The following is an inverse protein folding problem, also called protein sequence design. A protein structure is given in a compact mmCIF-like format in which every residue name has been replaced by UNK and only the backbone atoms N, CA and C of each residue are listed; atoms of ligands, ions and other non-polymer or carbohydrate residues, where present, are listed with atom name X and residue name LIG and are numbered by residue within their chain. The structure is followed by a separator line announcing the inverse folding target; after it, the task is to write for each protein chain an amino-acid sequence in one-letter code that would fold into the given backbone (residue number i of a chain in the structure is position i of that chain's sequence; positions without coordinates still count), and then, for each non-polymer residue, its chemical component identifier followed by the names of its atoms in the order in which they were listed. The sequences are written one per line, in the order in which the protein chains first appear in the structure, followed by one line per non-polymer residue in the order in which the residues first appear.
data_IF_193597518276
#
_entry.id   IF_193597518276
#
_cell.length_a   1.000
_cell.length_b   1.000
_cell.length_c   1.000
_cell.angle_alpha   90.00
_cell.angle_beta   90.00
_cell.angle_gamma   90.00
#
_symmetry.space_group_name_H-M   'P 1'
#
loop_
_entity.id
_entity.type
_entity.pdbx_description
1 polymer ?
#
# COMPACT_ATOMS: atom_id res chain seq x y z
N UNK A 1 -19.58 -23.53 -6.93
CA UNK A 1 -18.12 -22.82 -6.91
C UNK A 1 -18.36 -21.80 -7.52
N UNK A 2 -17.58 -21.12 -6.31
CA UNK A 2 -17.20 -19.30 -6.98
C UNK A 2 -16.65 -19.05 -7.96
N UNK A 3 -17.09 -18.39 -9.25
CA UNK A 3 -16.09 -17.81 -10.28
C UNK A 3 -14.93 -17.23 -9.54
N UNK A 4 -13.41 -17.53 -9.71
CA UNK A 4 -12.77 -17.18 -9.62
C UNK A 4 -11.87 -16.04 -10.25
N UNK A 5 -12.67 -15.90 -12.08
CA UNK A 5 -13.05 -14.43 -12.37
C UNK A 5 -13.62 -13.60 -11.63
N UNK A 6 -14.69 -13.74 -10.95
CA UNK A 6 -15.61 -13.01 -10.35
C UNK A 6 -15.04 -12.39 -9.16
N UNK A 7 -14.62 -12.91 -8.32
CA UNK A 7 -14.10 -12.70 -7.48
C UNK A 7 -12.73 -12.03 -7.49
N UNK A 8 -12.19 -11.75 -8.29
CA UNK A 8 -11.10 -10.87 -8.95
C UNK A 8 -11.62 -9.75 -9.81
N UNK A 9 -12.73 -9.79 -10.04
CA UNK A 9 -13.42 -8.66 -10.63
C UNK A 9 -13.67 -7.74 -9.16
N UNK A 10 -14.48 -8.58 -8.19
CA UNK A 10 -14.91 -7.56 -6.78
C UNK A 10 -13.68 -6.96 -5.89
N UNK A 11 -12.41 -7.60 -6.46
CA UNK A 11 -11.22 -7.52 -5.78
C UNK A 11 -10.74 -5.73 -6.42
N UNK A 12 -11.02 -5.74 -7.57
CA UNK A 12 -10.84 -4.29 -8.43
C UNK A 12 -11.70 -3.34 -7.69
N UNK A 13 -12.74 -3.35 -6.73
CA UNK A 13 -13.51 -2.57 -6.25
C UNK A 13 -13.46 -2.59 -4.58
N UNK A 14 -13.11 -3.84 -3.80
CA UNK A 14 -13.03 -3.58 -2.61
C UNK A 14 -11.02 -3.28 -2.45
N UNK A 15 -10.50 -3.69 -3.03
CA UNK A 15 -9.17 -3.14 -3.06
C UNK A 15 -9.21 -1.23 -2.48
N UNK A 16 -9.37 -0.60 -3.63
CA UNK A 16 -9.72 0.69 -3.42
C UNK A 16 -10.72 1.37 -2.51
N UNK A 17 -11.92 0.32 -2.26
CA UNK A 17 -12.79 1.25 -0.64
C UNK A 17 -11.86 0.05 0.47
N UNK A 18 -11.21 -0.32 1.05
CA UNK A 18 -10.25 -1.10 1.79
C UNK A 18 -9.30 0.41 2.07
N UNK A 19 -8.24 0.39 1.08
CA UNK A 19 -7.38 1.43 0.94
C UNK A 19 -7.90 2.60 1.46
N UNK A 20 -8.93 3.47 0.24
CA UNK A 20 -9.25 4.87 0.86
C UNK A 20 -10.30 4.83 2.08
N UNK A 21 -11.07 4.32 2.29
CA UNK A 21 -11.39 3.76 3.69
C UNK A 21 -11.14 3.96 4.97
N UNK A 22 -9.60 3.15 4.75
CA UNK A 22 -8.44 2.97 5.92
C UNK A 22 -7.94 4.51 5.98
N UNK A 23 -8.05 5.34 4.61
CA UNK A 23 -7.38 6.44 4.51
C UNK A 23 -7.83 7.69 5.55
N UNK A 24 -8.83 7.70 4.86
CA UNK A 24 -10.25 8.46 5.45
C UNK A 24 -10.65 8.43 6.53
N UNK A 25 -10.72 7.03 7.24
CA UNK A 25 -10.91 6.88 8.48
C UNK A 25 -9.73 7.04 9.67
N UNK A 26 -8.56 6.91 8.81
CA UNK A 26 -7.50 7.54 9.42
C UNK A 26 -7.31 9.13 9.81
N UNK A 27 -8.16 10.07 8.96
CA UNK A 27 -7.72 11.53 8.99
C UNK A 27 -9.04 11.70 9.71
N UNK A 28 -10.12 10.99 10.23
CA UNK A 28 -10.93 11.07 11.12
C UNK A 28 -10.50 11.17 12.50
N UNK A 29 -10.08 9.98 13.07
CA UNK A 29 -9.63 9.55 14.18
C UNK A 29 -7.75 10.18 14.61
N UNK A 30 -6.93 10.52 13.71
CA UNK A 30 -5.69 11.50 13.76
C UNK A 30 -5.93 12.11 14.87
N UNK A 31 -5.34 12.33 15.72
CA UNK A 31 -4.95 13.08 16.62
C UNK A 31 -4.04 14.60 15.65
N UNK A 32 -4.49 15.77 16.30
CA UNK A 32 -3.81 16.99 15.53
C UNK A 32 -2.87 16.85 15.45
N UNK A 33 -1.24 16.51 16.00
CA UNK A 33 0.09 16.38 16.44
C UNK A 33 0.18 14.66 14.92
N UNK A 34 -0.45 14.39 14.85
CA UNK A 34 -0.22 13.60 13.56
C UNK A 34 -1.00 14.33 12.14
N UNK A 35 -1.87 14.78 12.26
CA UNK A 35 -2.70 14.97 10.75
C UNK A 35 -3.43 16.66 11.59
N UNK A 36 -3.30 17.42 10.41
CA UNK A 36 -4.42 18.27 10.04
C UNK A 36 -4.14 18.62 8.94
N UNK A 37 -5.19 19.35 7.92
CA UNK A 37 -5.26 19.44 6.39
C UNK A 37 -4.82 20.26 5.99
N UNK A 38 -4.02 21.26 6.83
CA UNK A 38 -3.07 22.21 6.19
C UNK A 38 -2.04 21.94 6.94
N UNK A 39 -1.34 21.11 7.74
CA UNK A 39 -0.29 22.00 8.11
C UNK A 39 0.72 20.46 8.35
N UNK A 40 -0.17 19.38 8.01
CA UNK A 40 0.71 17.83 8.28
C UNK A 40 0.55 17.04 7.25
N UNK A 41 1.40 16.23 6.84
CA UNK A 41 1.13 15.35 5.87
C UNK A 41 0.50 14.70 5.89
N UNK A 42 -0.42 13.76 4.81
CA UNK A 42 -1.06 12.46 5.45
C UNK A 42 0.01 11.31 5.33
N UNK A 43 1.08 11.04 5.25
CA UNK A 43 2.10 10.14 5.58
C UNK A 43 2.28 10.23 6.93
N UNK A 44 2.26 11.23 7.54
CA UNK A 44 2.55 11.26 9.08
C UNK A 44 1.80 10.54 10.17
N UNK A 45 0.30 10.30 9.42
CA UNK A 45 -0.34 8.89 9.83
C UNK A 45 0.59 7.60 9.92
N UNK A 46 1.04 7.59 8.96
CA UNK A 46 1.50 6.17 9.10
C UNK A 46 3.07 6.11 9.80
N UNK A 47 3.26 7.09 10.26
CA UNK A 47 4.84 7.14 11.19
C UNK A 47 4.42 6.27 12.47
N UNK A 48 6.06 5.70 12.44
CA UNK A 48 5.80 4.66 13.52
C UNK A 48 5.70 4.80 15.08
N UNK A 49 5.02 4.68 15.87
CA UNK A 49 4.29 4.94 17.13
C UNK A 49 3.27 6.10 16.59
N UNK A 50 2.66 6.53 15.46
CA UNK A 50 1.38 7.04 15.69
C UNK A 50 0.18 6.29 15.87
N UNK A 51 -1.06 6.91 16.98
CA UNK A 51 -1.98 6.11 16.95
C UNK A 51 -2.91 5.32 16.01
N UNK A 52 -2.78 5.87 14.96
CA UNK A 52 -3.31 5.93 13.28
C UNK A 52 -2.24 4.94 12.54
N UNK A 53 -1.05 4.77 13.34
CA UNK A 53 -0.02 3.67 12.24
C UNK A 53 -0.51 2.44 11.89
N UNK A 54 -1.46 1.79 11.99
CA UNK A 54 -1.70 0.27 12.07
C UNK A 54 -3.05 0.28 10.99
N UNK A 55 -3.73 1.19 11.04
CA UNK A 55 -4.78 2.29 10.13
C UNK A 55 -4.72 2.35 8.90
N UNK A 56 -3.35 3.19 8.99
CA UNK A 56 -3.17 3.73 8.05
C UNK A 56 -2.33 2.64 6.84
N UNK A 57 -0.85 2.18 7.27
CA UNK A 57 -0.51 1.62 6.71
C UNK A 57 -0.83 0.25 6.27
N UNK A 58 -1.52 -0.42 7.47
CA UNK A 58 -2.09 -1.59 7.20
C UNK A 58 -3.31 -1.75 6.21
N UNK A 59 -4.19 -0.72 6.39
CA UNK A 59 -4.93 -0.10 5.16
C UNK A 59 -4.58 -0.24 3.69
N UNK A 60 -3.52 0.51 3.70
CA UNK A 60 -2.91 0.56 1.93
C UNK A 60 -2.00 -0.77 1.94
N UNK A 61 -1.88 -1.68 2.62
CA UNK A 61 -1.16 -3.23 2.63
C UNK A 61 -1.99 -3.84 2.14
N UNK A 62 -3.33 -3.86 3.13
CA UNK A 62 -4.57 -4.68 2.35
C UNK A 62 -4.94 -4.46 1.45
N UNK A 63 -5.71 -2.98 0.88
CA UNK A 63 -6.07 -2.63 -0.04
C UNK A 63 -5.38 -3.11 -1.53
N UNK A 64 -4.10 -2.77 -1.09
CA UNK A 64 -3.18 -3.52 -2.32
C UNK A 64 -3.38 -4.55 -2.57
N UNK A 65 -3.07 -5.94 -1.27
CA UNK A 65 -3.33 -6.97 -1.61
C UNK A 65 -4.57 -7.80 -2.07
N UNK A 66 -5.60 -7.14 -1.49
CA UNK A 66 -6.67 -7.55 -2.19
C UNK A 66 -7.54 -6.81 -3.43
N UNK A 67 -6.46 -6.17 -3.59
CA UNK A 67 -6.92 -5.35 -5.41
C UNK A 67 -6.03 -6.33 -6.32
N UNK A 68 -4.88 -6.83 -5.82
CA UNK A 68 -3.74 -7.14 -6.69
C UNK A 68 -4.51 -8.75 -7.59
N UNK A 69 -5.27 -9.35 -7.32
CA UNK A 69 -6.39 -10.41 -8.14
C UNK A 69 -6.97 -9.73 -9.12
N UNK A 70 -7.38 -8.47 -8.89
CA UNK A 70 -7.74 -7.40 -10.20
C UNK A 70 -6.88 -7.32 -11.45
N UNK A 71 -5.26 -7.33 -11.15
CA UNK A 71 -4.12 -7.08 -12.16
C UNK A 71 -4.29 -8.42 -13.00
N UNK A 72 -4.27 -9.75 -12.23
CA UNK A 72 -4.41 -10.76 -12.90
C UNK A 72 -5.87 -11.00 -13.87
N UNK A 73 -6.80 -10.50 -13.45
CA UNK A 73 -8.16 -10.56 -14.50
C UNK A 73 -7.90 -10.05 -15.26
N UNK A 74 -7.30 -8.63 -15.29
CA UNK A 74 -7.47 -7.80 -16.37
C UNK A 74 -6.24 -7.96 -17.71
N UNK A 75 -4.82 -8.34 -17.01
CA UNK A 75 -4.00 -9.27 -17.64
C UNK A 75 -4.59 -10.47 -18.81
N UNK A 76 -5.40 -10.80 -18.57
CA UNK A 76 -5.94 -12.03 -18.87
C UNK A 76 -6.76 -11.73 -20.34
N UNK A 77 -7.32 -10.40 -20.03
CA UNK A 77 -8.64 -9.62 -20.73
C UNK A 77 -7.72 -8.76 -21.41
N UNK A 78 -6.39 -8.49 -21.18
CA UNK A 78 -5.98 -7.42 -22.18
C UNK A 78 -5.82 -8.31 -23.75
N UNK A 79 -6.26 -7.41 -24.55
CA UNK A 79 -6.19 -7.95 -26.22
C UNK A 79 -4.97 -7.36 -26.90
N UNK A 80 -4.36 -6.13 -26.39
CA UNK A 80 -3.86 -5.50 -27.06
C UNK A 80 -2.18 -5.29 -25.90
N UNK A 81 -1.22 -4.31 -26.73
CA UNK A 81 -0.08 -3.78 -26.12
C UNK A 81 -0.38 -2.92 -25.02
N UNK A 82 -1.07 -1.60 -25.32
CA UNK A 82 -1.76 -0.96 -24.70
C UNK A 82 -2.30 -1.16 -23.30
N UNK A 83 -3.40 -2.05 -23.34
CA UNK A 83 -3.96 -2.66 -22.79
C UNK A 83 -2.82 -3.30 -21.40
N UNK A 84 -2.61 -3.92 -21.95
CA UNK A 84 -0.95 -4.66 -21.06
C UNK A 84 -0.17 -3.71 -20.57
N UNK A 85 0.08 -2.78 -20.73
CA UNK A 85 0.88 -1.43 -20.46
C UNK A 85 0.09 -1.08 -19.06
N UNK A 86 -0.91 -0.70 -19.63
CA UNK A 86 -2.28 -0.13 -18.14
C UNK A 86 -2.06 -0.86 -17.15
N UNK A 87 -2.17 -2.29 -17.75
CA UNK A 87 -2.10 -3.53 -16.25
C UNK A 87 -0.63 -3.48 -15.74
N UNK A 88 0.21 -3.30 -16.25
CA UNK A 88 1.67 -3.03 -15.86
C UNK A 88 1.72 -1.61 -14.88
N UNK A 89 1.18 -0.74 -15.02
CA UNK A 89 1.03 0.41 -14.67
C UNK A 89 0.66 -0.07 -13.38
N UNK A 90 -1.19 -0.48 -13.23
CA UNK A 90 -1.61 -0.81 -12.32
C UNK A 90 -0.62 -1.81 -10.96
N UNK A 91 -0.28 -2.56 -11.60
CA UNK A 91 0.57 -3.81 -10.91
C UNK A 91 1.80 -2.48 -9.82
N UNK A 92 2.90 -2.20 -10.46
CA UNK A 92 3.56 -1.10 -9.83
C UNK A 92 2.95 0.07 -9.00
N UNK A 93 1.70 0.81 -9.29
CA UNK A 93 0.63 1.17 -8.54
C UNK A 93 0.93 0.55 -7.38
N UNK A 94 -0.34 -0.86 -7.12
CA UNK A 94 -0.42 -1.49 -6.25
C UNK A 94 1.01 -1.63 -5.30
N UNK A 95 1.98 -2.27 -6.24
CA UNK A 95 3.84 -2.23 -5.75
C UNK A 95 3.88 -1.19 -4.73
N UNK A 96 3.52 -0.08 -5.25
CA UNK A 96 4.11 1.35 -4.66
C UNK A 96 2.75 1.35 -3.08
N UNK A 97 1.86 1.36 -3.41
CA UNK A 97 1.03 1.60 -2.28
C UNK A 97 0.97 0.26 -1.24
N UNK A 98 1.23 -0.42 -1.40
CA UNK A 98 1.97 -1.34 -0.37
C UNK A 98 3.16 -1.23 -0.20
N UNK A 99 4.06 -0.71 -1.02
CA UNK A 99 5.49 -0.16 -0.54
C UNK A 99 5.82 1.10 0.61
N UNK A 100 4.69 2.11 0.64
CA UNK A 100 4.34 3.28 1.36
C UNK A 100 4.07 2.68 2.99
N UNK A 101 2.64 0.62 3.04
CA UNK A 101 2.53 0.78 4.27
C UNK A 101 4.27 -0.03 4.73
N UNK A 102 5.15 -0.56 3.89
CA UNK A 102 5.85 -1.60 4.33
C UNK A 102 7.20 -1.00 5.22
N UNK A 103 7.05 0.15 3.97
CA UNK A 103 8.90 1.04 4.01
C UNK A 103 7.99 2.71 4.98
N UNK A 104 7.31 2.46 6.43
CA UNK A 104 6.59 3.60 6.71
C UNK A 104 7.81 4.68 7.27
N UNK A 105 7.55 5.90 7.83
CA UNK A 105 7.97 6.73 8.14
C UNK A 105 8.96 6.84 9.38
N UNK A 106 10.29 6.61 9.58
CA UNK A 106 11.16 6.42 10.52
C UNK A 106 11.33 4.71 10.83
N UNK A 107 10.45 4.33 9.38
CA UNK A 107 11.26 2.79 9.52
C UNK A 107 12.62 2.30 9.81
N UNK A 108 13.52 3.15 9.42
CA UNK A 108 15.17 2.97 9.71
C UNK A 108 15.08 2.96 10.98
N UNK A 109 14.93 3.97 11.63
CA UNK A 109 14.99 3.77 13.31
C UNK A 109 15.07 2.24 13.88
N UNK A 110 13.63 1.74 13.50
CA UNK A 110 13.13 0.74 14.19
C UNK A 110 13.71 -1.05 13.57
N UNK A 111 14.50 -0.49 12.12
CA UNK A 111 15.12 -1.53 11.21
C UNK A 111 16.68 -1.81 11.82
N UNK A 112 17.79 -0.12 12.76
CA UNK A 112 18.64 -0.45 12.21
C UNK A 112 18.52 -0.88 14.53
N UNK A 113 17.76 -0.69 15.33
CA UNK A 113 17.49 -0.84 16.79
C UNK A 113 16.95 -2.23 16.81
N UNK A 114 16.06 -2.54 15.95
CA UNK A 114 16.27 -4.19 15.93
C UNK A 114 16.84 -4.98 14.98
N UNK A 115 17.30 -5.96 15.56
CA UNK A 115 19.31 -6.84 14.96
C UNK A 115 18.21 -7.51 12.99
N UNK A 116 17.46 -6.37 12.51
CA UNK A 116 16.96 -7.09 11.10
C UNK A 116 18.02 -6.34 9.64
N UNK A 117 19.04 -5.68 10.46
CA UNK A 117 20.06 -4.81 9.76
C UNK A 117 20.37 -5.83 8.51
N UNK A 118 20.09 -6.88 8.36
CA UNK A 118 20.71 -7.51 7.19
C UNK A 118 19.54 -7.64 5.96
N UNK A 119 18.22 -7.76 6.23
CA UNK A 119 17.45 -7.36 5.25
C UNK A 119 16.98 -6.27 4.78
N UNK A 120 17.30 -5.14 5.70
CA UNK A 120 17.14 -3.70 5.36
C UNK A 120 18.33 -3.07 4.30
N UNK A 121 19.91 -3.68 4.66
CA UNK A 121 20.56 -3.24 4.04
C UNK A 121 20.45 -4.16 2.25
N UNK A 122 20.32 -5.14 2.19
CA UNK A 122 20.31 -5.95 1.18
C UNK A 122 19.20 -5.39 0.59
N UNK A 123 17.77 -4.90 0.97
CA UNK A 123 16.82 -4.15 0.04
C UNK A 123 16.82 -2.30 -0.08
N UNK A 124 17.72 -1.55 0.89
CA UNK A 124 18.21 -0.17 0.93
C UNK A 124 19.21 -0.28 0.04
N UNK A 125 20.32 -1.32 0.17
CA UNK A 125 21.55 -1.03 -0.41
C UNK A 125 22.11 -1.85 -1.32
N UNK A 126 21.27 -2.76 -1.88
CA UNK A 126 21.60 -4.09 -2.50
C UNK A 126 21.39 -3.39 -4.24
N UNK A 127 20.68 -2.28 -4.75
CA UNK A 127 20.50 -1.74 -5.71
C UNK A 127 20.87 0.10 -5.73
N UNK A 128 21.91 0.43 -4.78
CA UNK A 128 22.73 1.54 -4.67
C UNK A 128 23.81 1.45 -5.43
N UNK A 129 24.31 1.75 -6.40
CA UNK A 129 25.48 1.27 -7.70
C UNK A 129 27.03 1.88 -6.37
#
# INVERSE_FOLDING_TARGET
MVDRRRIATYCGIVGPIVSVGAIFLATIVAPPETFTWQDRALSDMGRYGAPTFLLFNGGLILGGLVGLPFGWRLWIASRNAVERLGVALLAVAIAGMIGVGVFFLDHTAVYLETSKHGFAALTGFGVAP
#
